data_IF_076451267681
#
_entry.id   IF_076451267681
#
_cell.length_a   1.000
_cell.length_b   1.000
_cell.length_c   1.000
_cell.angle_alpha   90.00
_cell.angle_beta   90.00
_cell.angle_gamma   90.00
#
_symmetry.space_group_name_H-M   'P 1'
#
loop_
_entity.id
_entity.type
_entity.pdbx_description
1 polymer ?
#
# COMPACT_ATOMS: atom_id res chain seq x y z
N UNK A 1 44.44 30.35 105.57
CA UNK A 1 43.65 29.34 106.21
C UNK A 1 44.90 27.87 106.22
N UNK A 2 45.87 28.05 107.12
CA UNK A 2 45.57 28.40 108.61
C UNK A 2 44.54 26.77 109.32
N UNK A 3 45.53 25.90 109.78
CA UNK A 3 45.57 25.28 111.01
C UNK A 3 46.21 24.32 111.37
N UNK A 4 47.38 24.00 112.16
CA UNK A 4 47.75 24.51 113.94
C UNK A 4 46.29 23.41 114.39
N UNK A 5 47.25 22.22 115.14
CA UNK A 5 47.25 22.46 116.72
C UNK A 5 47.25 21.29 116.98
N UNK A 6 48.02 20.96 118.40
CA UNK A 6 48.50 21.38 119.37
C UNK A 6 48.93 20.26 120.52
N UNK A 7 49.83 20.21 120.95
CA UNK A 7 50.37 19.68 122.32
C UNK A 7 50.33 18.57 123.21
N UNK A 8 50.82 18.28 124.36
CA UNK A 8 52.35 18.70 125.17
C UNK A 8 52.62 17.41 126.34
N UNK A 9 53.28 17.52 126.64
CA UNK A 9 53.85 16.52 127.91
C UNK A 9 55.11 16.20 128.01
N UNK A 10 56.43 15.83 129.24
CA UNK A 10 56.72 16.86 129.94
C UNK A 10 56.35 16.73 131.98
N UNK A 11 57.13 16.04 132.48
CA UNK A 11 57.77 16.27 134.06
C UNK A 11 58.73 15.19 133.80
N UNK A 12 60.19 15.40 134.85
CA UNK A 12 60.66 16.14 135.50
C UNK A 12 60.76 16.27 136.75
N UNK A 13 61.54 15.14 137.27
CA UNK A 13 62.37 15.20 138.71
C UNK A 13 63.62 13.84 138.46
N UNK A 14 64.77 14.29 138.64
CA UNK A 14 65.60 14.90 139.68
C UNK A 14 66.31 15.48 139.47
N UNK A 15 66.88 16.87 140.35
CA UNK A 15 68.28 17.48 139.96
C UNK A 15 68.38 17.07 141.82
N UNK A 16 69.10 16.29 141.44
CA UNK A 16 69.83 15.97 142.96
C UNK A 16 71.57 15.45 143.09
N UNK A 17 72.06 15.32 142.18
CA UNK A 17 73.33 15.08 142.00
C UNK A 17 74.62 16.33 141.05
N UNK A 18 74.43 17.51 141.00
CA UNK A 18 75.06 18.31 141.05
C UNK A 18 75.40 18.80 142.32
N UNK A 19 76.50 18.86 142.64
CA UNK A 19 76.70 19.68 144.02
C UNK A 19 77.06 18.39 144.72
N UNK A 20 78.08 17.74 144.89
CA UNK A 20 79.33 16.96 145.75
C UNK A 20 80.61 17.02 144.89
N UNK A 21 81.38 18.25 145.14
CA UNK A 21 82.76 18.89 145.93
C UNK A 21 83.91 18.32 144.58
N UNK A 22 84.57 19.24 144.09
CA UNK A 22 85.55 19.25 143.26
C UNK A 22 87.10 19.36 144.36
N UNK A 23 87.74 18.86 144.11
CA UNK A 23 89.22 19.25 144.70
C UNK A 23 89.13 18.73 146.05
N UNK A 24 90.53 17.79 145.99
CA UNK A 24 91.76 18.30 145.28
C UNK A 24 92.79 17.05 145.51
N UNK A 25 93.95 16.94 145.07
CA UNK A 25 95.31 16.40 145.08
C UNK A 25 96.18 15.42 146.31
N UNK A 26 96.48 14.41 145.44
CA UNK A 26 97.86 13.52 145.68
C UNK A 26 97.98 12.74 147.21
N UNK A 27 98.14 11.47 146.75
CA UNK A 27 99.48 11.13 147.22
C UNK A 27 99.48 9.33 147.30
N UNK A 28 100.88 9.23 146.73
CA UNK A 28 101.31 7.94 146.68
C UNK A 28 101.76 6.46 147.40
N UNK A 29 101.48 5.61 147.07
CA UNK A 29 102.10 4.34 147.70
C UNK A 29 102.31 2.90 147.54
N UNK A 30 103.35 2.33 147.81
CA UNK A 30 103.78 1.07 146.74
C UNK A 30 103.95 0.20 147.57
N UNK A 31 104.66 -1.02 147.06
CA UNK A 31 104.45 -1.57 145.66
C UNK A 31 103.49 -3.22 145.72
N UNK A 32 103.72 -3.72 144.31
CA UNK A 32 104.12 -5.54 143.99
C UNK A 32 103.51 -6.26 144.31
N UNK A 33 103.36 -6.96 144.18
CA UNK A 33 103.75 -7.76 142.73
C UNK A 33 102.69 -9.36 142.66
N UNK A 34 103.30 -9.33 140.97
CA UNK A 34 102.94 -10.71 139.87
C UNK A 34 102.98 -11.77 140.60
N UNK A 35 102.02 -12.68 139.87
CA UNK A 35 102.14 -14.23 139.56
C UNK A 35 101.41 -15.02 138.69
N UNK A 36 101.24 -14.96 137.73
CA UNK A 36 100.60 -15.98 136.89
C UNK A 36 98.89 -15.88 136.05
N UNK A 37 98.63 -14.90 135.48
CA UNK A 37 98.44 -15.66 133.82
C UNK A 37 98.24 -16.92 132.84
N UNK A 38 97.29 -17.12 132.30
CA UNK A 38 97.00 -18.12 131.85
C UNK A 38 95.89 -18.72 132.15
N UNK A 39 94.81 -18.28 131.66
CA UNK A 39 93.08 -18.81 131.78
C UNK A 39 92.44 -18.12 130.91
N UNK A 40 91.77 -16.65 130.69
CA UNK A 40 90.73 -16.19 130.47
C UNK A 40 90.34 -16.00 129.12
N UNK A 41 91.35 -16.25 128.02
CA UNK A 41 91.06 -15.70 126.97
C UNK A 41 90.71 -16.61 125.92
N UNK A 42 90.06 -17.63 126.27
CA UNK A 42 89.58 -18.67 125.48
C UNK A 42 87.49 -18.65 125.53
N UNK A 43 87.26 -18.28 126.35
CA UNK A 43 85.85 -18.33 126.80
C UNK A 43 84.67 -16.98 126.13
N UNK A 44 85.13 -15.84 126.20
CA UNK A 44 84.61 -14.97 125.24
C UNK A 44 83.75 -14.73 124.36
N UNK A 45 85.37 -15.58 123.11
CA UNK A 45 84.41 -15.48 121.81
C UNK A 45 83.38 -16.48 121.17
N UNK A 46 82.84 -17.38 122.34
CA UNK A 46 81.60 -18.47 121.97
C UNK A 46 80.44 -18.38 122.02
N UNK A 47 80.26 -16.91 123.20
CA UNK A 47 79.31 -16.69 123.29
C UNK A 47 78.55 -15.71 122.34
N UNK A 48 79.34 -14.84 121.53
CA UNK A 48 78.61 -13.71 120.77
C UNK A 48 78.32 -14.54 119.26
N UNK A 49 78.99 -15.55 118.80
CA UNK A 49 79.08 -16.43 117.60
C UNK A 49 77.61 -17.04 117.67
N UNK A 50 77.60 -17.36 118.83
CA UNK A 50 76.49 -18.16 119.09
C UNK A 50 75.07 -17.66 118.98
N UNK A 51 75.36 -15.89 119.03
CA UNK A 51 73.94 -15.33 119.04
C UNK A 51 73.96 -14.59 117.71
N UNK A 52 75.03 -14.46 117.29
CA UNK A 52 75.04 -13.83 115.51
C UNK A 52 74.69 -15.08 114.19
N UNK A 53 74.92 -16.43 114.72
CA UNK A 53 74.34 -17.87 114.30
C UNK A 53 72.62 -17.69 114.50
N UNK A 54 72.09 -17.80 116.18
CA UNK A 54 70.93 -17.33 115.69
C UNK A 54 70.01 -16.14 114.89
N UNK A 55 71.03 -15.05 114.62
CA UNK A 55 70.67 -13.92 113.95
C UNK A 55 70.47 -14.41 112.56
N UNK A 56 71.55 -14.91 112.30
CA UNK A 56 71.48 -15.39 110.48
C UNK A 56 70.79 -16.88 110.31
N UNK A 57 70.64 -17.52 111.35
CA UNK A 57 69.10 -18.86 110.75
C UNK A 57 67.81 -18.22 110.71
N UNK A 58 67.75 -16.73 111.81
CA UNK A 58 66.70 -16.10 111.84
C UNK A 58 66.48 -15.33 110.54
N UNK A 59 67.72 -14.43 110.20
CA UNK A 59 67.35 -14.09 108.81
C UNK A 59 67.09 -14.55 107.79
N UNK A 60 67.83 -15.97 107.63
CA UNK A 60 67.88 -16.88 106.77
C UNK A 60 66.61 -17.49 106.87
N UNK A 61 65.88 -17.61 107.87
CA UNK A 61 64.52 -18.37 107.92
C UNK A 61 63.21 -17.31 107.24
N UNK A 62 63.57 -16.26 107.86
CA UNK A 62 62.88 -15.06 107.12
C UNK A 62 63.10 -14.49 105.84
N UNK A 63 64.31 -14.76 105.58
CA UNK A 63 64.38 -14.39 104.00
C UNK A 63 63.48 -15.82 103.01
N UNK A 64 64.50 -16.93 103.67
CA UNK A 64 63.03 -18.07 103.06
C UNK A 64 61.64 -17.95 102.92
N UNK A 65 60.84 -17.12 104.07
CA UNK A 65 59.66 -17.12 104.35
C UNK A 65 59.22 -16.22 102.95
N UNK A 66 60.24 -14.65 102.83
CA UNK A 66 59.65 -13.61 102.29
C UNK A 66 60.21 -14.76 100.63
N UNK A 67 61.30 -15.35 100.57
CA UNK A 67 61.52 -15.60 99.17
C UNK A 67 60.25 -16.77 98.25
N UNK A 68 59.54 -17.33 99.76
CA UNK A 68 58.35 -18.34 99.68
C UNK A 68 57.14 -17.42 99.37
N UNK A 69 57.07 -16.40 100.06
CA UNK A 69 55.65 -15.79 100.26
C UNK A 69 56.07 -14.42 98.33
N UNK A 70 57.20 -14.30 98.19
CA UNK A 70 57.25 -13.95 96.68
C UNK A 70 57.26 -14.32 95.35
N UNK A 71 57.56 -16.08 96.00
CA UNK A 71 57.01 -16.82 94.87
C UNK A 71 55.65 -17.28 94.45
N UNK A 72 55.14 -17.25 95.73
CA UNK A 72 53.34 -17.56 95.79
C UNK A 72 52.65 -16.43 95.17
N UNK A 73 53.32 -15.15 95.38
CA UNK A 73 52.87 -13.97 95.05
C UNK A 73 53.05 -13.98 93.55
N UNK A 74 54.08 -14.23 93.23
CA UNK A 74 54.49 -14.46 91.41
C UNK A 74 53.87 -15.00 90.86
N UNK A 75 53.36 -16.16 91.22
CA UNK A 75 52.48 -17.33 91.21
C UNK A 75 51.08 -16.71 90.91
N UNK A 76 50.90 -16.27 91.77
CA UNK A 76 49.14 -16.05 91.80
C UNK A 76 49.21 -14.76 90.98
N UNK A 77 49.83 -13.66 90.60
CA UNK A 77 50.03 -12.62 89.34
C UNK A 77 50.46 -13.48 88.01
N UNK A 78 50.90 -14.37 88.53
CA UNK A 78 51.10 -15.30 86.64
C UNK A 78 49.81 -15.64 86.63
N UNK A 79 49.03 -16.31 87.53
CA UNK A 79 47.59 -16.89 87.20
C UNK A 79 46.95 -15.96 86.83
N UNK A 80 46.49 -14.78 87.61
CA UNK A 80 46.08 -13.62 87.16
C UNK A 80 45.54 -12.93 85.85
N UNK A 81 47.31 -13.14 85.36
CA UNK A 81 47.44 -12.65 83.93
C UNK A 81 46.99 -13.29 83.05
N UNK A 82 46.86 -14.38 83.31
CA UNK A 82 46.62 -15.63 82.30
C UNK A 82 45.10 -15.59 82.63
N UNK A 83 44.49 -15.63 83.53
CA UNK A 83 43.06 -15.59 83.71
C UNK A 83 42.34 -14.47 82.76
N UNK A 84 43.22 -12.74 82.98
CA UNK A 84 42.82 -11.84 82.41
C UNK A 84 42.96 -11.92 80.83
N UNK A 85 44.03 -12.66 80.76
CA UNK A 85 44.81 -13.08 78.73
C UNK A 85 43.67 -14.04 78.14
N UNK A 86 42.91 -15.21 78.89
CA UNK A 86 41.93 -15.88 78.58
C UNK A 86 40.72 -15.26 78.47
N UNK A 87 40.06 -14.95 79.32
CA UNK A 87 38.65 -13.81 80.06
C UNK A 87 39.04 -12.46 78.63
N UNK A 88 39.80 -11.65 78.14
CA UNK A 88 40.66 -10.96 77.09
C UNK A 88 40.26 -11.59 75.52
N UNK A 89 41.20 -12.74 75.67
CA UNK A 89 40.72 -13.42 74.26
C UNK A 89 39.47 -14.39 74.39
N UNK A 90 38.87 -14.51 74.90
CA UNK A 90 37.31 -15.60 75.03
C UNK A 90 36.32 -13.75 74.99
N UNK A 91 36.39 -13.08 75.28
CA UNK A 91 36.06 -11.35 74.98
C UNK A 91 36.45 -11.07 73.30
N UNK A 92 37.31 -11.30 72.98
CA UNK A 92 37.82 -11.05 71.24
C UNK A 92 37.10 -11.85 70.44
N UNK A 93 37.07 -13.34 71.09
CA UNK A 93 36.15 -14.02 69.99
C UNK A 93 34.78 -13.98 69.72
N UNK A 94 34.07 -13.84 71.18
CA UNK A 94 32.59 -13.31 71.21
C UNK A 94 32.64 -12.41 70.47
N UNK A 95 33.23 -10.94 70.42
CA UNK A 95 33.13 -10.44 69.74
C UNK A 95 33.41 -10.22 68.19
N UNK A 96 34.16 -11.27 68.04
CA UNK A 96 33.99 -11.58 66.48
C UNK A 96 32.82 -12.06 65.86
N UNK A 97 32.73 -13.37 66.17
CA UNK A 97 31.34 -14.36 66.46
C UNK A 97 30.19 -13.36 66.26
N UNK A 98 30.32 -12.56 67.15
CA UNK A 98 29.08 -11.44 67.02
C UNK A 98 29.07 -10.43 65.93
N UNK A 99 30.33 -10.39 65.48
CA UNK A 99 30.44 -8.98 64.28
C UNK A 99 29.63 -9.85 62.61
N UNK A 100 30.69 -10.78 62.72
CA UNK A 100 30.99 -12.14 61.74
C UNK A 100 28.92 -12.78 61.49
N UNK A 101 28.31 -12.47 62.54
CA UNK A 101 26.87 -12.76 62.69
C UNK A 101 26.02 -11.89 62.11
N UNK A 102 26.32 -10.32 62.48
CA UNK A 102 25.77 -9.08 62.26
C UNK A 102 26.18 -9.02 60.87
N UNK A 103 27.27 -9.38 59.90
CA UNK A 103 27.68 -8.82 58.45
C UNK A 103 26.97 -9.91 57.82
N UNK A 104 26.65 -10.99 57.93
CA UNK A 104 26.02 -12.08 57.49
C UNK A 104 24.38 -11.42 57.66
N UNK A 105 23.98 -11.00 58.44
CA UNK A 105 22.71 -10.40 58.53
C UNK A 105 22.49 -9.33 57.54
N UNK A 106 23.24 -8.46 57.67
CA UNK A 106 24.02 -7.02 56.84
C UNK A 106 23.59 -7.49 55.28
N UNK A 107 24.41 -8.53 54.55
CA UNK A 107 24.51 -9.37 53.93
C UNK A 107 23.29 -9.85 53.60
N UNK A 108 22.37 -10.66 53.97
CA UNK A 108 21.41 -10.79 53.65
C UNK A 108 20.17 -10.15 53.89
N UNK A 109 20.25 -8.93 53.87
CA UNK A 109 19.07 -8.06 53.89
C UNK A 109 19.36 -7.24 52.86
N UNK A 110 20.74 -7.06 52.41
CA UNK A 110 20.76 -6.01 51.19
C UNK A 110 20.52 -7.26 50.36
N UNK A 111 20.94 -8.40 50.27
CA UNK A 111 20.72 -8.99 49.18
C UNK A 111 19.10 -9.37 48.54
N UNK A 112 18.32 -9.53 49.72
CA UNK A 112 17.10 -9.35 49.77
C UNK A 112 15.94 -8.28 49.16
N UNK A 113 16.92 -6.65 49.91
CA UNK A 113 16.59 -5.46 49.28
C UNK A 113 16.43 -5.54 47.67
N UNK A 114 17.92 -5.90 47.57
CA UNK A 114 18.30 -6.20 45.84
C UNK A 114 17.46 -6.62 44.99
N UNK A 115 17.02 -7.83 45.60
CA UNK A 115 16.33 -9.14 44.68
C UNK A 115 14.88 -7.82 44.68
N UNK A 116 14.42 -7.81 45.69
CA UNK A 116 13.13 -6.84 45.89
C UNK A 116 13.23 -5.78 44.53
N UNK A 117 14.21 -4.67 44.67
CA UNK A 117 14.11 -3.68 44.00
C UNK A 117 14.51 -4.00 42.16
N UNK A 118 14.95 -5.15 41.76
CA UNK A 118 15.40 -6.10 40.72
C UNK A 118 14.02 -6.56 40.44
N UNK A 119 12.80 -7.37 41.09
CA UNK A 119 11.72 -8.20 40.85
C UNK A 119 10.69 -6.32 40.73
N UNK A 120 10.92 -5.86 40.92
CA UNK A 120 10.34 -4.43 40.63
C UNK A 120 10.20 -3.41 39.32
N UNK A 121 11.95 -3.61 39.40
CA UNK A 121 12.46 -2.86 37.91
C UNK A 121 11.90 -4.22 36.99
N UNK A 122 12.53 -5.45 36.97
CA UNK A 122 11.66 -5.64 35.58
C UNK A 122 10.52 -5.75 35.36
N UNK A 123 9.03 -5.90 37.03
CA UNK A 123 7.68 -5.63 36.63
C UNK A 123 7.74 -4.07 36.09
N UNK A 124 8.68 -3.45 36.20
CA UNK A 124 8.08 -2.06 35.36
C UNK A 124 8.33 -2.27 33.84
N UNK A 125 9.77 -2.42 33.31
CA UNK A 125 10.44 -3.31 31.99
C UNK A 125 9.25 -3.95 31.26
N UNK A 126 8.75 -4.91 31.99
CA UNK A 126 7.26 -6.02 31.74
C UNK A 126 6.30 -5.40 31.48
N UNK A 127 6.10 -3.83 32.01
CA UNK A 127 4.27 -3.64 31.68
C UNK A 127 4.97 -2.34 30.77
N UNK A 128 6.05 -1.71 30.71
CA UNK A 128 6.57 -0.82 29.48
C UNK A 128 6.78 -1.66 28.14
N UNK A 129 7.25 -2.88 28.29
CA UNK A 129 7.66 -3.84 26.98
C UNK A 129 6.24 -3.64 26.71
N UNK A 130 5.25 -4.66 27.21
CA UNK A 130 3.77 -4.89 27.31
C UNK A 130 2.90 -3.68 26.61
N UNK A 131 2.91 -2.43 27.36
CA UNK A 131 2.30 -1.31 26.52
C UNK A 131 3.03 -1.15 25.14
N UNK A 132 4.61 -0.79 24.56
CA UNK A 132 4.60 -0.53 23.48
C UNK A 132 4.34 -1.57 22.59
N UNK A 133 4.53 -2.66 23.41
CA UNK A 133 3.79 -3.63 22.03
C UNK A 133 2.58 -4.03 22.08
N UNK A 134 1.49 -3.11 22.82
CA UNK A 134 0.19 -2.65 22.83
C UNK A 134 -0.19 -1.80 21.65
N UNK A 135 0.41 -0.84 21.84
CA UNK A 135 0.70 0.50 20.70
C UNK A 135 0.81 -0.14 19.37
N UNK A 136 2.02 -0.77 19.21
CA UNK A 136 2.35 -0.94 18.06
C UNK A 136 1.72 -2.15 16.95
N UNK A 137 0.57 -3.10 18.01
CA UNK A 137 -0.36 -3.34 17.37
C UNK A 137 -1.87 -2.92 17.07
N UNK A 138 -2.44 -1.94 17.84
CA UNK A 138 -2.87 -1.07 17.62
C UNK A 138 -2.51 -0.08 16.42
N UNK A 139 -1.43 0.84 16.09
CA UNK A 139 -1.02 1.19 14.91
C UNK A 139 -0.89 0.38 13.82
N UNK A 140 -0.41 -1.29 13.68
CA UNK A 140 -0.19 -2.08 12.83
C UNK A 140 -1.90 -2.63 12.62
N UNK A 141 -2.71 -2.90 13.03
CA UNK A 141 -4.19 -3.24 12.81
C UNK A 141 -4.89 -1.72 11.77
N UNK A 142 -5.00 -0.44 12.55
CA UNK A 142 -5.11 1.12 11.94
C UNK A 142 -4.68 0.95 10.37
N UNK A 143 -2.97 0.49 10.59
CA UNK A 143 -2.47 0.21 9.49
C UNK A 143 -3.26 -0.81 7.87
N UNK A 144 -3.67 -2.05 8.71
CA UNK A 144 -3.80 -2.63 7.69
C UNK A 144 -5.62 -2.05 7.50
N UNK A 145 -6.46 -1.72 8.20
CA UNK A 145 -7.56 -1.31 7.96
C UNK A 145 -7.75 0.14 7.36
N UNK A 146 -7.06 0.73 6.79
CA UNK A 146 -6.64 1.39 5.94
C UNK A 146 -6.26 1.20 4.39
N UNK A 147 -5.20 -0.14 4.77
CA UNK A 147 -4.83 -0.45 3.63
C UNK A 147 -6.04 -1.76 2.87
N UNK A 148 -6.84 -2.11 3.90
CA UNK A 148 -8.13 -2.60 3.15
C UNK A 148 -9.11 -1.91 2.53
N UNK A 149 -9.69 -1.04 3.58
CA UNK A 149 -10.05 -0.01 2.33
C UNK A 149 -10.03 0.78 1.38
N UNK A 150 -8.58 1.07 1.10
CA UNK A 150 -7.83 1.31 -0.15
C UNK A 150 -7.96 0.13 -0.79
N UNK A 151 -7.52 -1.09 -1.05
CA UNK A 151 -7.83 -1.73 -1.81
C UNK A 151 -9.45 -2.08 -2.25
N UNK A 152 -10.24 -2.28 -0.90
CA UNK A 152 -11.53 -2.39 -1.64
C UNK A 152 -12.11 -1.07 -2.54
N UNK A 153 -11.34 0.41 -2.17
CA UNK A 153 -11.72 1.68 -3.17
C UNK A 153 -11.55 1.21 -4.08
N UNK A 154 -9.95 0.86 -4.62
CA UNK A 154 -9.26 0.96 -5.75
C UNK A 154 -10.17 -0.65 -6.94
N UNK A 155 -10.49 -1.80 -5.92
CA UNK A 155 -11.10 -2.89 -6.46
C UNK A 155 -12.87 -2.42 -7.04
N UNK A 156 -13.41 -1.64 -6.56
CA UNK A 156 -14.17 -0.81 -6.81
C UNK A 156 -14.67 0.10 -8.00
N UNK A 157 -13.93 0.72 -8.09
CA UNK A 157 -13.11 1.25 -8.96
C UNK A 157 -12.99 0.81 -10.46
N UNK A 158 -11.31 -0.37 -10.39
CA UNK A 158 -11.91 -1.42 -11.06
C UNK A 158 -13.28 -1.98 -11.85
N UNK A 159 -13.69 -2.54 -10.49
CA UNK A 159 -15.07 -3.47 -11.37
C UNK A 159 -16.54 -2.44 -11.72
N UNK A 160 -15.86 -0.69 -11.54
CA UNK A 160 -17.32 -0.37 -12.23
C UNK A 160 -16.61 0.05 -13.62
N UNK A 161 -15.17 0.32 -13.39
CA UNK A 161 -14.57 0.20 -15.31
C UNK A 161 -15.00 -0.62 -16.53
N UNK A 162 -14.72 -1.81 -15.52
CA UNK A 162 -15.40 -3.08 -16.35
C UNK A 162 -16.30 -3.25 -16.33
N UNK A 163 -17.38 -3.11 -15.55
CA UNK A 163 -19.20 -2.59 -16.04
C UNK A 163 -19.38 -1.90 -17.20
N UNK A 164 -18.55 -0.85 -17.10
CA UNK A 164 -19.30 0.27 -17.83
C UNK A 164 -18.55 -0.15 -19.33
N UNK A 165 -17.32 -0.87 -19.47
CA UNK A 165 -16.67 -1.10 -21.01
C UNK A 165 -17.52 -2.43 -21.33
N UNK A 166 -18.09 -3.38 -20.67
CA UNK A 166 -18.72 -4.71 -20.97
C UNK A 166 -20.41 -4.05 -21.30
N UNK A 167 -21.34 -2.86 -20.50
CA UNK A 167 -22.35 -2.35 -21.31
C UNK A 167 -21.99 -1.96 -22.12
N UNK A 168 -20.74 -1.14 -22.47
CA UNK A 168 -20.80 0.01 -24.22
C UNK A 168 -20.43 -1.27 -24.88
N UNK A 169 -19.83 -2.42 -24.98
CA UNK A 169 -19.62 -3.25 -25.90
C UNK A 169 -21.28 -4.18 -26.23
N UNK A 170 -21.84 -4.19 -25.27
CA UNK A 170 -23.19 -4.61 -25.12
C UNK A 170 -24.05 -3.95 -25.76
N UNK A 171 -24.38 -3.02 -25.69
CA UNK A 171 -25.03 -2.09 -26.31
C UNK A 171 -24.54 -1.68 -28.01
N UNK A 172 -23.00 -1.78 -28.57
CA UNK A 172 -22.39 -1.70 -29.32
C UNK A 172 -23.25 -2.56 -30.79
N UNK A 173 -23.35 -4.14 -30.00
CA UNK A 173 -23.73 -5.28 -29.92
C UNK A 173 -24.85 -5.39 -30.69
N UNK A 174 -25.88 -4.54 -29.82
CA UNK A 174 -27.35 -5.04 -29.43
C UNK A 174 -27.50 -3.95 -31.02
N UNK A 175 -26.92 -2.40 -31.19
CA UNK A 175 -27.16 -1.67 -31.79
C UNK A 175 -26.65 -2.45 -33.23
N UNK A 176 -25.65 -3.19 -33.39
CA UNK A 176 -25.24 -3.79 -34.46
C UNK A 176 -26.26 -4.84 -35.40
N UNK A 177 -26.54 -5.59 -34.37
CA UNK A 177 -27.99 -6.83 -34.70
C UNK A 177 -29.26 -6.18 -35.25
N UNK A 178 -29.15 -5.02 -34.45
CA UNK A 178 -30.37 -4.09 -34.26
C UNK A 178 -30.36 -3.06 -36.20
N UNK A 179 -29.65 -3.01 -36.19
CA UNK A 179 -28.83 -2.12 -37.82
C UNK A 179 -29.03 -3.05 -38.72
N UNK A 180 -28.24 -4.26 -38.90
CA UNK A 180 -28.57 -5.57 -39.46
C UNK A 180 -29.75 -5.95 -40.04
N UNK A 181 -30.71 -6.39 -38.90
CA UNK A 181 -32.15 -6.55 -38.69
C UNK A 181 -32.54 -5.32 -39.66
N UNK A 182 -32.52 -4.31 -39.44
CA UNK A 182 -32.88 -3.00 -40.24
C UNK A 182 -32.90 -2.85 -41.38
N UNK A 183 -31.46 -3.00 -41.90
CA UNK A 183 -31.22 -3.14 -43.48
C UNK A 183 -32.11 -4.71 -43.86
N UNK A 184 -32.11 -5.71 -43.68
CA UNK A 184 -32.88 -6.68 -43.84
C UNK A 184 -34.00 -6.35 -43.80
N UNK A 185 -34.91 -5.71 -43.72
CA UNK A 185 -36.34 -5.27 -43.50
C UNK A 185 -36.46 -4.21 -43.99
N UNK A 186 -35.84 -3.11 -44.64
CA UNK A 186 -35.33 -2.47 -45.26
C UNK A 186 -35.47 -2.92 -47.45
N UNK A 187 -34.22 -4.12 -47.38
CA UNK A 187 -34.43 -4.85 -48.86
C UNK A 187 -35.40 -5.36 -48.58
N UNK A 188 -36.36 -6.15 -47.97
CA UNK A 188 -37.39 -6.60 -48.17
C UNK A 188 -38.36 -5.74 -48.45
N UNK A 189 -38.56 -4.47 -48.17
CA UNK A 189 -39.37 -3.67 -48.21
C UNK A 189 -39.33 -2.95 -49.07
N UNK A 190 -38.62 -2.69 -50.14
CA UNK A 190 -37.78 -2.56 -51.23
C UNK A 190 -38.14 -3.37 -52.02
N UNK A 191 -38.28 -4.40 -51.89
CA UNK A 191 -38.47 -5.71 -53.07
C UNK A 191 -39.52 -5.69 -53.10
N UNK A 192 -40.65 -5.65 -51.67
CA UNK A 192 -41.93 -5.63 -52.08
C UNK A 192 -42.90 -4.59 -53.09
N UNK A 193 -42.37 -3.01 -52.61
CA UNK A 193 -42.98 -2.15 -53.49
C UNK A 193 -41.93 -1.91 -54.63
N UNK A 194 -40.97 -2.70 -55.15
CA UNK A 194 -40.78 -2.70 -56.77
C UNK A 194 -41.60 -3.78 -57.00
N UNK A 195 -41.60 -5.43 -56.58
CA UNK A 195 -42.45 -5.96 -57.46
C UNK A 195 -43.69 -5.51 -57.61
N UNK A 196 -44.81 -5.01 -56.69
CA UNK A 196 -45.77 -3.62 -56.28
C UNK A 196 -46.12 -3.01 -57.82
N UNK A 197 -44.74 -2.13 -57.62
CA UNK A 197 -44.63 -0.57 -58.96
C UNK A 197 -44.24 -1.66 -60.55
N UNK A 198 -44.11 -2.89 -60.30
CA UNK A 198 -43.67 -3.78 -61.76
C UNK A 198 -44.98 -4.29 -61.74
N UNK A 199 -45.83 -4.85 -61.27
CA UNK A 199 -47.38 -5.64 -61.37
C UNK A 199 -48.43 -4.25 -62.11
N UNK A 200 -47.84 -3.09 -60.88
CA UNK A 200 -48.74 -1.76 -61.63
C UNK A 200 -48.44 -1.58 -62.90
N UNK A 201 -47.10 -1.67 -63.26
CA UNK A 201 -46.70 -0.72 -64.68
C UNK A 201 -46.76 -1.93 -65.61
N UNK A 202 -47.00 -3.38 -65.56
CA UNK A 202 -47.31 -4.75 -66.66
C UNK A 202 -48.85 -4.51 -66.81
N UNK A 203 -49.38 -3.99 -65.68
CA UNK A 203 -51.35 -3.79 -65.79
C UNK A 203 -51.25 -2.31 -67.04
N UNK A 204 -50.61 -1.22 -66.42
CA UNK A 204 -51.17 -0.70 -67.27
C UNK A 204 -50.44 -0.48 -68.82
N UNK A 205 -48.79 -1.35 -68.76
CA UNK A 205 -48.71 -1.70 -70.11
C UNK A 205 -49.40 -2.59 -70.85
N UNK A 206 -50.14 -3.79 -70.62
CA UNK A 206 -51.42 -4.29 -71.11
C UNK A 206 -52.80 -3.68 -71.35
N UNK A 207 -52.74 -2.11 -70.82
CA UNK A 207 -54.01 -1.27 -70.96
C UNK A 207 -53.48 -0.69 -72.06
N UNK A 208 -52.78 0.25 -72.20
CA UNK A 208 -52.15 0.98 -73.15
C UNK A 208 -51.68 -0.22 -74.54
N UNK A 209 -51.54 -1.22 -74.31
CA UNK A 209 -50.74 -2.22 -75.53
C UNK A 209 -52.20 -2.56 -76.41
N UNK A 210 -53.49 -2.36 -75.56
CA UNK A 210 -55.30 -2.50 -76.14
C UNK A 210 -55.45 -1.97 -76.34
N UNK A 211 -55.38 -0.45 -76.27
CA UNK A 211 -55.43 0.74 -76.92
C UNK A 211 -54.91 1.04 -78.09
N UNK A 212 -53.61 0.71 -77.86
CA UNK A 212 -52.72 1.16 -79.10
C UNK A 212 -53.45 0.05 -80.17
N UNK A 213 -53.56 -0.98 -80.23
CA UNK A 213 -54.18 -2.41 -80.92
C UNK A 213 -55.10 -1.94 -81.62
N UNK A 214 -56.49 -1.25 -80.90
CA UNK A 214 -57.47 -1.02 -81.32
C UNK A 214 -57.50 0.46 -82.30
N UNK A 215 -56.16 1.24 -82.27
CA UNK A 215 -55.97 1.98 -82.83
C UNK A 215 -55.64 1.97 -83.83
N UNK A 216 -54.42 0.58 -84.36
CA UNK A 216 -54.23 -0.17 -85.26
C UNK A 216 -54.87 -0.38 -86.15
N UNK A 217 -56.09 -1.05 -85.61
CA UNK A 217 -56.97 -1.81 -86.08
C UNK A 217 -57.88 -0.67 -86.59
N UNK A 218 -58.34 0.14 -86.02
CA UNK A 218 -59.15 1.25 -86.83
C UNK A 218 -58.45 2.15 -87.90
N UNK A 219 -56.88 2.04 -87.91
CA UNK A 219 -56.13 3.09 -88.91
C UNK A 219 -55.99 1.72 -89.87
N UNK A 220 -55.96 0.59 -89.90
CA UNK A 220 -55.75 -0.68 -91.16
C UNK A 220 -57.64 -0.67 -91.97
N UNK A 221 -58.44 -0.39 -90.57
CA UNK A 221 -59.96 -0.44 -91.48
C UNK A 221 -59.92 1.12 -92.55
N UNK A 222 -59.39 2.26 -92.04
CA UNK A 222 -59.26 3.29 -92.84
C UNK A 222 -58.58 3.41 -93.56
N UNK A 223 -57.65 2.51 -93.79
CA UNK A 223 -55.73 2.54 -94.58
C UNK A 223 -56.89 0.91 -95.90
N UNK A 224 -58.24 0.25 -95.44
CA UNK A 224 -58.51 -0.88 -96.59
C UNK A 224 -59.32 0.04 -97.01
N UNK A 225 -60.28 0.42 -96.44
CA UNK A 225 -61.62 1.70 -97.49
C UNK A 225 -60.95 2.62 -98.03
N UNK A 226 -59.87 2.97 -97.87
CA UNK A 226 -59.15 4.12 -99.15
C UNK A 226 -58.25 3.15 -100.40
N UNK A 227 -57.84 2.48 -99.99
CA UNK A 227 -56.93 1.35 -101.34
C UNK A 227 -58.56 0.39 -101.86
N UNK A 228 -59.56 0.22 -101.10
CA UNK A 228 -60.75 -0.47 -101.78
C UNK A 228 -61.17 0.93 -102.77
N UNK A 229 -61.31 2.55 -102.47
CA UNK A 229 -61.45 3.29 -103.21
C UNK A 229 -60.19 3.46 -104.22
N UNK A 230 -59.45 3.86 -104.16
CA UNK A 230 -58.20 3.48 -104.91
C UNK A 230 -58.34 2.55 -105.77
N UNK A 231 -58.41 1.13 -105.53
CA UNK A 231 -58.30 0.48 -106.69
C UNK A 231 -59.98 0.45 -107.33
N UNK A 232 -61.21 0.90 -107.16
CA UNK A 232 -62.03 1.30 -107.71
C UNK A 232 -61.60 2.50 -108.93
N UNK A 233 -61.04 3.51 -108.77
CA UNK A 233 -60.62 4.72 -109.29
C UNK A 233 -59.28 4.17 -110.17
N UNK A 234 -58.61 3.19 -109.91
CA UNK A 234 -58.42 2.29 -111.13
C UNK A 234 -59.17 1.95 -112.10
N UNK A 235 -59.82 0.91 -111.66
CA UNK A 235 -60.57 -0.03 -112.47
C UNK A 235 -61.72 0.94 -113.34
N UNK A 236 -61.78 2.56 -112.79
CA UNK A 236 -63.06 2.89 -113.66
C UNK A 236 -61.77 3.94 -114.78
N UNK A 237 -60.55 4.43 -114.36
CA UNK A 237 -59.64 4.87 -115.18
C UNK A 237 -59.49 4.24 -116.30
N UNK A 238 -59.10 2.69 -115.89
CA UNK A 238 -58.69 1.63 -117.25
C UNK A 238 -60.00 1.30 -118.11
N UNK A 239 -61.32 1.17 -117.42
CA UNK A 239 -62.44 1.46 -118.58
C UNK A 239 -62.61 3.28 -118.78
N UNK A 240 -62.50 4.14 -118.90
CA UNK A 240 -62.71 5.66 -119.34
C UNK A 240 -61.05 5.41 -120.60
N UNK A 241 -60.35 4.63 -120.20
CA UNK A 241 -58.96 4.64 -121.07
C UNK A 241 -59.59 3.26 -122.39
N UNK A 242 -59.91 2.30 -122.15
CA UNK A 242 -60.68 1.73 -122.96
C UNK A 242 -61.81 1.94 -124.03
N UNK A 243 -62.70 3.11 -123.39
CA UNK A 243 -63.78 3.85 -123.95
C UNK A 243 -62.79 4.59 -124.99
N UNK A 244 -61.83 5.50 -124.52
CA UNK A 244 -61.16 6.09 -125.13
C UNK A 244 -60.43 5.54 -126.21
N UNK A 245 -59.79 4.41 -126.16
CA UNK A 245 -59.18 3.39 -126.99
C UNK A 245 -60.01 3.31 -128.17
N UNK A 246 -61.70 2.79 -127.63
CA UNK A 246 -62.50 2.21 -128.57
C UNK A 246 -63.50 3.10 -129.65
N UNK A 247 -63.03 4.32 -128.86
CA UNK A 247 -63.81 5.82 -129.87
C UNK A 247 -62.31 6.58 -130.53
N UNK A 248 -61.15 5.88 -130.17
CA UNK A 248 -59.92 6.18 -131.33
C UNK A 248 -60.43 5.27 -132.42
N UNK A 249 -60.82 3.48 -132.36
CA UNK A 249 -60.81 2.63 -133.30
C UNK A 249 -61.84 3.12 -133.99
N UNK A 250 -62.78 3.11 -133.90
CA UNK A 250 -64.51 3.51 -134.29
C UNK A 250 -63.87 5.00 -134.73
N UNK A 251 -63.14 6.12 -134.55
CA UNK A 251 -62.93 7.33 -135.44
C UNK A 251 -61.70 6.86 -136.56
N UNK A 252 -60.60 5.83 -136.32
CA UNK A 252 -60.22 5.34 -137.60
C UNK A 252 -60.92 5.07 -138.16
N UNK A 253 -61.47 3.95 -138.29
CA UNK A 253 -62.82 3.33 -139.07
C UNK A 253 -63.75 4.15 -139.83
N UNK A 254 -63.92 5.52 -139.27
CA UNK A 254 -65.10 6.22 -139.92
C UNK A 254 -63.82 6.98 -141.04
N UNK A 255 -62.48 7.51 -140.52
CA UNK A 255 -61.66 7.74 -141.13
C UNK A 255 -60.92 6.81 -142.02
N UNK A 256 -61.64 5.97 -142.21
CA UNK A 256 -61.58 4.94 -143.71
C UNK A 256 -62.75 4.97 -143.90
N UNK A 257 -63.21 4.80 -143.90
CA UNK A 257 -65.14 4.73 -144.17
C UNK A 257 -65.13 6.12 -145.28
N UNK A 258 -64.34 7.28 -144.66
CA UNK A 258 -64.48 8.32 -145.44
C UNK A 258 -63.10 9.09 -145.88
N UNK A 259 -63.19 9.15 -147.29
CA UNK A 259 -62.09 9.85 -147.99
C UNK A 259 -61.15 10.52 -147.70
N UNK A 260 -60.88 11.13 -146.46
CA UNK A 260 -59.87 12.15 -145.77
C UNK A 260 -60.79 13.21 -145.26
N UNK A 261 -61.79 13.50 -145.94
CA UNK A 261 -62.55 14.56 -146.42
C UNK A 261 -63.36 15.54 -145.79
N UNK A 262 -63.56 14.52 -144.61
CA UNK A 262 -64.27 15.05 -143.14
C UNK A 262 -64.10 14.57 -141.74
N UNK A 263 -62.66 15.81 -141.27
CA UNK A 263 -62.19 15.87 -140.05
C UNK A 263 -63.16 16.10 -139.67
N UNK A 264 -63.36 15.80 -138.07
CA UNK A 264 -63.60 16.53 -136.68
C UNK A 264 -62.43 17.08 -136.27
N UNK A 265 -62.12 18.36 -136.00
CA UNK A 265 -61.05 19.17 -136.07
C UNK A 265 -60.56 18.24 -134.48
N UNK A 266 -61.33 18.04 -133.81
CA UNK A 266 -61.00 18.24 -132.23
C UNK A 266 -60.68 16.59 -132.16
N UNK A 267 -60.36 15.88 -132.58
CA UNK A 267 -60.12 14.29 -132.84
C UNK A 267 -58.29 14.32 -132.80
N UNK A 268 -57.92 15.07 -133.67
CA UNK A 268 -56.89 15.59 -134.37
C UNK A 268 -55.92 16.39 -133.38
N UNK A 269 -57.03 17.12 -132.76
CA UNK A 269 -56.35 17.86 -131.42
C UNK A 269 -56.12 17.13 -130.54
N UNK A 270 -56.86 16.38 -129.82
CA UNK A 270 -56.96 15.05 -128.59
C UNK A 270 -55.49 14.64 -129.06
N UNK A 271 -55.40 13.80 -130.48
CA UNK A 271 -54.42 12.91 -130.50
C UNK A 271 -52.50 13.89 -130.79
N UNK A 272 -52.66 14.99 -131.11
CA UNK A 272 -51.70 15.80 -130.98
C UNK A 272 -51.43 16.28 -129.59
N UNK A 273 -52.52 16.53 -128.50
CA UNK A 273 -52.73 17.18 -127.42
C UNK A 273 -51.80 15.36 -126.19
N UNK A 274 -52.55 14.39 -126.66
CA UNK A 274 -51.92 13.04 -125.95
C UNK A 274 -50.48 12.97 -126.66
N UNK A 275 -50.04 13.04 -127.56
CA UNK A 275 -48.40 12.93 -128.25
C UNK A 275 -47.90 14.28 -127.39
N UNK A 276 -48.06 15.31 -127.14
CA UNK A 276 -47.32 16.60 -126.21
C UNK A 276 -47.61 15.93 -124.88
N UNK A 277 -47.92 15.46 -124.53
CA UNK A 277 -48.40 14.62 -123.08
C UNK A 277 -47.28 13.05 -122.99
N UNK A 278 -47.36 12.89 -123.93
CA UNK A 278 -46.53 11.03 -123.98
C UNK A 278 -45.05 11.63 -124.35
N UNK A 279 -44.75 12.64 -125.26
CA UNK A 279 -43.22 13.34 -125.68
C UNK A 279 -43.14 13.92 -124.39
N UNK A 280 -43.68 14.89 -123.66
CA UNK A 280 -43.29 15.44 -122.17
C UNK A 280 -43.44 14.33 -121.39
N UNK A 281 -42.45 13.72 -120.77
CA UNK A 281 -42.40 12.93 -119.36
C UNK A 281 -42.81 14.04 -118.32
N UNK A 282 -44.63 14.13 -118.27
CA UNK A 282 -44.95 14.27 -117.13
C UNK A 282 -45.51 13.73 -116.49
N UNK A 283 -45.76 13.34 -114.66
CA UNK A 283 -45.99 12.24 -114.51
C UNK A 283 -47.51 13.05 -113.82
N UNK A 284 -47.64 14.32 -114.09
CA UNK A 284 -49.32 14.88 -113.70
C UNK A 284 -49.81 16.21 -114.35
N UNK A 285 -51.35 16.11 -114.85
CA UNK A 285 -51.93 16.97 -115.15
C UNK A 285 -52.06 17.96 -114.72
N UNK A 286 -51.84 18.69 -114.97
CA UNK A 286 -52.84 19.85 -113.85
C UNK A 286 -53.66 20.95 -114.47
N UNK A 287 -55.30 21.41 -114.28
CA UNK A 287 -55.93 22.01 -115.04
C UNK A 287 -55.76 23.22 -115.74
N UNK A 288 -55.05 23.57 -115.81
CA UNK A 288 -54.44 25.08 -116.12
C UNK A 288 -54.12 25.05 -117.68
N UNK A 289 -53.63 23.73 -117.93
CA UNK A 289 -52.79 23.73 -119.29
C UNK A 289 -54.27 23.18 -120.56
N UNK A 290 -55.74 23.22 -119.86
CA UNK A 290 -56.91 22.74 -121.20
C UNK A 290 -57.03 24.46 -121.60
N UNK A 291 -57.45 25.19 -120.67
CA UNK A 291 -57.75 26.56 -120.59
C UNK A 291 -57.66 27.79 -121.53
N UNK A 292 -56.62 27.38 -122.29
CA UNK A 292 -55.57 28.13 -123.24
C UNK A 292 -56.37 27.83 -124.55
N UNK A 293 -57.49 28.09 -124.85
CA UNK A 293 -57.99 28.00 -126.19
C UNK A 293 -59.04 29.52 -126.56
N UNK A 294 -58.31 30.38 -128.35
CA UNK A 294 -59.18 32.05 -128.35
C UNK A 294 -60.71 31.29 -128.63
N UNK A 295 -61.60 32.34 -128.03
CA UNK A 295 -63.10 32.42 -128.26
C UNK A 295 -63.32 33.37 -129.16
N UNK A 296 -63.41 33.27 -130.47
CA UNK A 296 -63.08 34.62 -131.25
C UNK A 296 -64.39 33.58 -132.60
N UNK A 297 -65.45 34.10 -132.72
CA UNK A 297 -67.05 34.00 -133.65
C UNK A 297 -66.89 32.85 -133.91
N UNK A 298 -67.81 32.20 -134.31
CA UNK A 298 -69.61 33.10 -134.35
C UNK A 298 -70.32 32.27 -133.13
#
# INVERSE_FOLDING_TARGET
MSAKSLRRGRGQYDTLERILNKTTLTTQRISHDRIIEVGGHLLSSKTDDYKEEQKRELHDALAAMEARATRELKAALKRLTQEKYEEKTKALQNLKEYYEKREKRIEEQRDKAEEERMREVLKKFEKEKAAALATQREELECQKEIAVEEACKALSIRLHKEFLCEKEKAVMEALRIAEEKFKIREKEAMERVRRECEEVAKKEAERVAKLHEKHVEQLNQKYNVLEQKYMRELDHKKRVEQDFRELQDDYRRFMDYTDGKFHSDYLMRLRHLGRRLAEKQISEVTYEDIIKLPTDFR
#
